data_IF_574610887130
#
_entry.id   IF_574610887130
#
_cell.length_a   1.000
_cell.length_b   1.000
_cell.length_c   1.000
_cell.angle_alpha   90.00
_cell.angle_beta   90.00
_cell.angle_gamma   90.00
#
_symmetry.space_group_name_H-M   'P 1'
#
loop_
_entity.id
_entity.type
_entity.pdbx_description
1 polymer ?
#
# COMPACT_ATOMS: atom_id res chain seq x y z
N UNK A 1 41.72 20.95 34.51
CA UNK A 1 40.84 19.90 33.09
C UNK A 1 39.69 20.32 33.31
N UNK A 2 38.59 20.58 32.30
CA UNK A 2 37.28 21.53 31.85
C UNK A 2 36.73 20.78 31.31
N UNK A 3 35.81 19.53 32.30
CA UNK A 3 34.64 18.09 31.64
C UNK A 3 33.97 18.72 30.19
N UNK A 4 34.60 18.52 29.54
CA UNK A 4 33.14 18.74 27.72
C UNK A 4 32.25 18.44 28.09
N UNK A 5 31.15 18.91 28.28
CA UNK A 5 29.59 18.47 28.35
C UNK A 5 29.89 18.12 26.55
N UNK A 6 29.17 17.01 26.52
CA UNK A 6 28.78 16.24 25.21
C UNK A 6 27.10 16.74 24.96
N UNK A 7 26.71 17.78 23.88
CA UNK A 7 25.69 17.90 23.57
C UNK A 7 24.73 16.53 23.61
N UNK A 8 23.68 16.42 24.24
CA UNK A 8 22.32 15.38 24.64
C UNK A 8 21.98 15.91 23.52
N UNK A 9 21.92 14.86 22.06
CA UNK A 9 20.93 15.15 21.32
C UNK A 9 19.38 14.87 21.50
N UNK A 10 18.85 15.48 21.47
CA UNK A 10 17.23 15.19 22.09
C UNK A 10 16.54 14.57 20.53
N UNK A 11 16.63 12.98 20.85
CA UNK A 11 16.29 12.71 19.94
C UNK A 11 14.50 13.00 19.84
N UNK A 12 14.28 13.16 18.64
CA UNK A 12 12.87 13.64 18.78
C UNK A 12 12.00 12.94 18.42
N UNK A 13 10.86 12.51 19.53
CA UNK A 13 9.80 11.57 19.48
C UNK A 13 9.34 11.27 17.52
N UNK A 14 9.21 9.97 17.29
CA UNK A 14 8.67 10.35 15.55
C UNK A 14 7.29 10.61 15.91
N UNK A 15 7.49 11.85 14.65
CA UNK A 15 5.83 12.01 15.06
C UNK A 15 4.99 11.36 14.29
N UNK A 16 3.20 10.74 14.29
CA UNK A 16 1.87 9.93 13.54
C UNK A 16 2.35 10.49 12.69
N UNK A 17 2.07 9.65 11.36
CA UNK A 17 1.95 9.22 10.03
C UNK A 17 0.46 8.93 9.90
N UNK A 18 0.24 9.31 8.36
CA UNK A 18 -1.17 8.66 7.79
C UNK A 18 0.10 8.20 6.09
N UNK A 19 -0.11 6.85 5.32
CA UNK A 19 0.35 6.92 4.31
C UNK A 19 -0.88 5.82 3.38
N UNK A 20 -1.44 6.97 2.13
CA UNK A 20 -2.32 6.81 1.31
C UNK A 20 -1.65 6.72 0.30
N UNK A 21 -2.73 5.83 -0.77
CA UNK A 21 -2.74 6.19 -2.51
C UNK A 21 -3.28 7.52 -2.57
N UNK A 22 -2.68 8.13 -3.15
CA UNK A 22 -3.24 9.73 -3.69
C UNK A 22 -3.72 9.52 -4.79
N UNK A 23 -2.68 8.75 -6.04
CA UNK A 23 -3.41 8.40 -7.71
C UNK A 23 -2.62 7.77 -7.97
N UNK A 24 -2.95 7.30 -8.97
CA UNK A 24 -2.23 6.24 -10.19
C UNK A 24 -2.34 6.93 -11.24
N UNK A 25 -1.09 6.57 -12.16
CA UNK A 25 -1.24 7.06 -14.31
C UNK A 25 -1.22 6.18 -14.72
N UNK A 26 -1.78 5.56 -15.64
CA UNK A 26 -1.68 4.44 -16.47
C UNK A 26 -0.64 5.13 -17.46
N UNK A 27 0.62 4.14 -17.83
CA UNK A 27 1.62 4.66 -18.85
C UNK A 27 1.27 3.70 -19.89
N UNK A 28 0.69 2.74 -19.90
CA UNK A 28 0.39 1.61 -20.64
C UNK A 28 -0.65 0.74 -20.49
N UNK A 29 -1.64 1.15 -21.02
CA UNK A 29 -2.56 0.09 -21.16
C UNK A 29 -2.39 -1.37 -21.41
N UNK A 30 -3.08 -1.92 -20.71
CA UNK A 30 -3.02 -3.78 -21.05
C UNK A 30 -3.29 -3.74 -22.36
N UNK A 31 -2.67 -4.99 -22.79
CA UNK A 31 -3.22 -5.19 -24.34
C UNK A 31 -4.58 -5.91 -24.36
N UNK A 32 -5.77 -5.54 -23.51
CA UNK A 32 -6.81 -6.15 -23.38
C UNK A 32 -8.26 -5.34 -24.46
N UNK A 33 -9.52 -5.92 -24.68
CA UNK A 33 -10.21 -5.40 -24.90
C UNK A 33 -11.35 -4.85 -24.47
N UNK A 34 -11.10 -3.33 -24.56
CA UNK A 34 -11.74 -2.64 -23.79
C UNK A 34 -10.63 -1.51 -22.82
N UNK A 35 -11.18 -0.92 -21.78
CA UNK A 35 -10.35 0.18 -21.28
C UNK A 35 -9.90 -0.43 -19.62
N UNK A 36 -9.28 -0.01 -19.24
CA UNK A 36 -8.68 -1.03 -17.99
C UNK A 36 -9.35 -0.57 -17.04
N UNK A 37 -9.48 -1.52 -15.63
CA UNK A 37 -10.58 -1.14 -14.73
C UNK A 37 -9.63 -1.24 -13.38
N UNK A 38 -8.36 -0.92 -13.37
CA UNK A 38 -7.37 -1.23 -12.35
C UNK A 38 -8.07 -0.69 -10.66
N UNK A 39 -7.61 -1.54 -9.74
CA UNK A 39 -7.46 -1.42 -8.39
C UNK A 39 -5.93 -1.95 -7.69
N UNK A 40 -5.88 -0.92 -6.72
CA UNK A 40 -4.89 -1.30 -6.08
C UNK A 40 -4.99 -1.70 -4.56
N UNK A 41 -4.48 -3.09 -4.36
CA UNK A 41 -4.04 -3.51 -2.49
C UNK A 41 -2.22 -3.10 -1.74
N UNK A 42 -2.71 -1.98 -1.07
CA UNK A 42 -1.67 -1.76 0.18
C UNK A 42 -1.61 -2.51 1.14
N UNK A 43 -1.17 -3.58 1.28
CA UNK A 43 -0.28 -3.85 2.73
C UNK A 43 0.17 -3.24 3.40
N UNK A 44 -0.14 -3.22 4.45
CA UNK A 44 0.84 -2.40 5.85
C UNK A 44 1.14 -3.90 6.81
N UNK A 45 2.21 -3.66 7.13
CA UNK A 45 2.61 -4.52 8.29
C UNK A 45 3.22 -3.80 9.07
N UNK A 46 3.37 -3.74 10.46
CA UNK A 46 3.79 -3.41 11.68
C UNK A 46 4.60 -4.86 12.38
N UNK A 47 5.84 -4.18 12.43
CA UNK A 47 6.74 -5.03 12.93
C UNK A 47 7.29 -4.53 14.37
N UNK A 48 6.96 -3.55 14.99
CA UNK A 48 7.10 -3.06 16.05
C UNK A 48 6.89 -3.90 17.16
N UNK A 49 5.73 -4.81 17.14
CA UNK A 49 5.88 -6.34 18.36
C UNK A 49 6.04 -7.39 17.07
N UNK A 50 7.12 -8.18 16.97
CA UNK A 50 7.17 -9.07 16.69
C UNK A 50 6.50 -10.51 16.85
N UNK A 51 5.79 -10.78 18.03
CA UNK A 51 5.58 -11.83 18.71
C UNK A 51 3.78 -11.63 17.92
N UNK A 52 3.41 -10.40 17.75
CA UNK A 52 1.99 -10.45 17.20
C UNK A 52 2.02 -9.03 16.07
N UNK A 53 2.60 -9.39 15.12
CA UNK A 53 2.85 -8.28 13.70
C UNK A 53 1.35 -8.25 13.68
N UNK A 54 0.68 -7.04 13.36
CA UNK A 54 0.02 -6.48 13.31
C UNK A 54 0.11 -5.58 11.61
N UNK A 55 -1.40 -6.65 10.96
CA UNK A 55 -0.98 -6.31 9.67
C UNK A 55 -2.72 -5.73 8.86
N UNK A 56 -2.42 -4.95 7.53
CA UNK A 56 -4.19 -5.05 7.20
C UNK A 56 -3.48 -4.50 5.91
N UNK A 57 -4.85 -4.93 4.82
CA UNK A 57 -4.74 -4.93 3.68
C UNK A 57 -5.58 -3.56 2.91
N UNK A 58 -6.16 -2.47 2.51
CA UNK A 58 -6.28 -1.60 1.99
C UNK A 58 -6.28 -1.93 0.65
N UNK A 59 -7.80 -1.77 0.18
CA UNK A 59 -8.53 -1.35 -1.31
C UNK A 59 -8.48 -0.31 -1.62
N UNK A 60 -8.02 0.43 -2.79
CA UNK A 60 -8.43 1.57 -3.55
C UNK A 60 -8.44 1.10 -4.73
N UNK A 61 -9.84 1.83 -5.68
CA UNK A 61 -10.34 1.25 -6.93
C UNK A 61 -11.49 0.71 -6.79
N UNK A 62 -12.42 -0.34 -7.76
CA UNK A 62 -11.62 -0.48 -8.84
C UNK A 62 -11.81 1.27 -9.82
N UNK A 63 -11.15 1.81 -10.61
CA UNK A 63 -11.55 2.69 -11.29
C UNK A 63 -11.95 2.02 -12.21
N UNK A 64 -12.82 2.90 -12.67
CA UNK A 64 -13.25 1.83 -14.29
C UNK A 64 -12.97 3.30 -15.65
N UNK A 65 -12.69 2.29 -16.79
CA UNK A 65 -12.88 3.25 -18.15
C UNK A 65 -11.36 3.81 -18.23
N UNK A 66 -10.46 2.93 -17.53
CA UNK A 66 -8.75 4.05 -17.16
C UNK A 66 -7.76 3.89 -18.97
N UNK A 67 -7.58 4.67 -19.82
CA UNK A 67 -6.96 4.38 -21.04
C UNK A 67 -5.44 4.97 -20.66
N UNK A 68 -4.43 4.51 -21.48
CA UNK A 68 -3.47 5.14 -21.69
C UNK A 68 -3.00 6.59 -21.57
N UNK A 69 -2.47 7.25 -20.59
CA UNK A 69 -1.87 8.38 -19.84
C UNK A 69 -3.01 9.38 -19.09
N UNK A 70 -4.13 8.40 -18.49
CA UNK A 70 -5.09 8.80 -17.66
C UNK A 70 -4.38 9.00 -16.33
N UNK A 71 -4.99 9.71 -15.21
CA UNK A 71 -4.97 9.98 -13.77
C UNK A 71 -5.79 9.38 -13.20
N UNK A 72 -5.59 8.42 -12.05
CA UNK A 72 -6.81 8.03 -11.11
C UNK A 72 -6.67 8.36 -10.05
N UNK A 73 -7.73 9.71 -9.32
CA UNK A 73 -6.99 9.93 -7.89
C UNK A 73 -7.66 9.72 -6.62
N UNK A 74 -7.71 9.24 -5.66
CA UNK A 74 -8.62 9.14 -4.68
C UNK A 74 -8.85 10.29 -4.02
N UNK A 75 -9.81 10.70 -3.58
CA UNK A 75 -10.36 11.79 -2.89
C UNK A 75 -10.52 11.83 -1.04
N UNK A 76 -9.70 12.54 -0.52
CA UNK A 76 -9.41 12.87 0.82
C UNK A 76 -10.47 12.98 1.30
N UNK A 77 -10.94 11.87 2.36
CA UNK A 77 -12.26 12.07 3.24
C UNK A 77 -12.82 13.23 3.68
N UNK A 78 -14.06 13.70 3.56
CA UNK A 78 -14.24 15.36 4.15
C UNK A 78 -15.14 14.88 5.64
N UNK A 79 -14.94 15.61 6.35
CA UNK A 79 -15.74 15.79 7.49
C UNK A 79 -16.94 15.53 7.29
N UNK A 80 -17.94 15.13 7.48
CA UNK A 80 -19.68 14.14 7.85
C UNK A 80 -19.58 13.70 6.67
N UNK A 81 -19.00 13.38 5.55
CA UNK A 81 -19.11 12.38 4.91
C UNK A 81 -19.14 11.02 4.96
N UNK A 82 -20.19 10.32 4.88
CA UNK A 82 -19.91 9.03 4.97
C UNK A 82 -19.43 8.82 3.09
N UNK A 83 -18.17 7.70 3.06
CA UNK A 83 -18.04 7.10 2.08
C UNK A 83 -18.96 6.49 1.30
N UNK A 84 -19.75 5.82 1.49
CA UNK A 84 -20.79 5.08 1.28
C UNK A 84 -22.05 5.38 0.48
N UNK A 85 -21.94 6.86 0.48
CA UNK A 85 -23.59 7.55 -0.10
C UNK A 85 -22.59 8.36 -1.31
N UNK A 86 -21.55 7.80 -1.98
CA UNK A 86 -20.35 8.09 -3.10
C UNK A 86 -19.85 6.99 -3.78
N UNK A 87 -20.34 6.16 -3.98
CA UNK A 87 -19.96 4.49 -4.05
C UNK A 87 -18.86 4.69 -5.39
N UNK A 88 -19.53 5.69 -6.30
CA UNK A 88 -18.70 6.14 -7.78
C UNK A 88 -17.53 7.01 -7.72
N UNK A 89 -16.82 7.19 -6.09
CA UNK A 89 -15.48 7.76 -5.19
C UNK A 89 -14.74 6.83 -4.84
N UNK A 90 -13.22 6.99 -5.56
CA UNK A 90 -12.66 6.38 -4.47
C UNK A 90 -11.84 7.02 -3.99
N UNK A 91 -12.19 6.71 -2.26
CA UNK A 91 -11.70 7.40 -1.19
C UNK A 91 -10.34 7.14 -0.57
N UNK A 92 -9.48 7.77 -0.21
CA UNK A 92 -8.33 8.39 0.11
C UNK A 92 -8.43 7.71 2.06
N UNK A 93 -7.66 6.21 1.84
CA UNK A 93 -7.90 5.85 3.15
C UNK A 93 -6.56 5.96 3.68
N UNK A 94 -6.42 5.56 4.92
CA UNK A 94 -5.02 5.38 5.31
C UNK A 94 -4.82 4.23 5.35
N UNK A 95 -3.53 3.90 4.38
CA UNK A 95 -3.11 2.22 4.26
C UNK A 95 -2.18 2.10 5.50
N UNK A 96 -1.40 2.70 6.49
CA UNK A 96 -0.76 2.60 7.39
C UNK A 96 -1.04 3.13 8.85
N UNK A 97 -0.62 2.29 9.85
CA UNK A 97 -1.45 1.84 11.22
C UNK A 97 -2.67 1.60 10.91
N UNK A 98 -2.15 -0.69 11.21
CA UNK A 98 -3.30 -1.37 10.75
C UNK A 98 -5.12 -1.05 11.47
N UNK A 99 -5.13 -0.44 11.72
CA UNK A 99 -6.68 0.55 12.86
C UNK A 99 -7.24 1.61 11.60
N UNK A 100 -6.74 1.95 10.58
CA UNK A 100 -6.65 2.75 9.79
C UNK A 100 -6.25 3.73 10.91
N UNK A 101 -5.72 4.46 11.86
CA UNK A 101 -5.37 5.61 12.45
C UNK A 101 -4.24 5.79 12.00
N UNK A 102 -3.78 7.30 12.36
CA UNK A 102 -2.27 7.69 12.56
C UNK A 102 -1.26 7.16 13.38
N UNK A 103 0.02 6.79 12.70
CA UNK A 103 0.34 5.74 13.80
C UNK A 103 2.45 6.43 13.32
N UNK A 104 3.22 6.23 14.55
CA UNK A 104 4.37 6.49 14.04
C UNK A 104 5.31 5.80 13.62
N UNK A 105 5.96 5.92 12.65
CA UNK A 105 6.93 4.79 12.69
C UNK A 105 8.46 5.00 12.88
N UNK A 106 9.26 5.07 14.06
CA UNK A 106 10.55 5.34 14.59
C UNK A 106 11.72 4.76 13.65
N UNK A 107 11.33 4.06 13.00
CA UNK A 107 12.72 3.30 12.68
C UNK A 107 11.58 2.70 11.05
N UNK A 108 11.82 3.30 10.33
CA UNK A 108 11.43 2.37 8.86
C UNK A 108 11.96 0.88 8.43
N UNK A 109 12.62 0.52 9.48
CA UNK A 109 12.45 -0.70 8.90
C UNK A 109 11.88 -1.79 9.79
N UNK A 110 11.08 -1.16 11.16
CA UNK A 110 9.93 -1.89 11.33
C UNK A 110 8.73 -1.37 10.76
N UNK A 111 8.54 -1.14 10.09
CA UNK A 111 7.06 -0.90 8.89
C UNK A 111 8.05 -1.36 7.61
N UNK A 112 6.57 -2.52 6.60
CA UNK A 112 6.53 -2.54 5.82
C UNK A 112 5.46 -2.86 5.13
N UNK A 113 5.78 -1.70 3.78
CA UNK A 113 4.54 -1.45 2.82
C UNK A 113 4.69 -2.08 1.63
N UNK A 114 3.97 -2.88 1.49
CA UNK A 114 3.59 -3.85 0.18
C UNK A 114 2.29 -3.05 -1.02
N UNK A 115 2.42 -2.81 -2.40
CA UNK A 115 1.50 -2.82 -2.71
C UNK A 115 1.67 -3.59 -4.47
N UNK A 116 0.44 -4.34 -4.51
CA UNK A 116 -0.46 -5.08 -5.87
C UNK A 116 -1.21 -4.12 -6.32
N UNK A 117 -1.14 -4.39 -7.64
CA UNK A 117 -2.25 -4.00 -8.37
C UNK A 117 -2.40 -5.14 -9.46
N UNK A 118 -3.79 -4.87 -9.93
CA UNK A 118 -4.77 -5.59 -10.32
C UNK A 118 -5.37 -4.87 -11.46
N UNK A 119 -5.85 -5.51 -12.72
CA UNK A 119 -6.79 -5.52 -13.54
C UNK A 119 -8.28 -6.42 -12.93
N UNK A 120 -9.42 -5.26 -13.19
CA UNK A 120 -10.51 -5.84 -12.62
C UNK A 120 -11.41 -5.85 -14.18
N UNK A 121 -11.94 -7.50 -14.48
CA UNK A 121 -13.12 -7.98 -15.09
C UNK A 121 -14.03 -8.73 -14.08
N UNK A 122 -14.87 -9.22 -14.80
CA UNK A 122 -15.97 -10.28 -13.55
C UNK A 122 -15.92 -10.83 -11.97
N UNK A 123 -14.43 -10.25 -11.57
CA UNK A 123 -13.97 -10.72 -10.44
C UNK A 123 -14.03 -9.96 -9.26
N UNK A 124 -13.79 -9.87 -8.20
CA UNK A 124 -14.12 -9.05 -7.03
C UNK A 124 -13.05 -8.52 -6.07
N UNK A 125 -13.02 -7.66 -6.63
CA UNK A 125 -11.37 -7.11 -5.89
C UNK A 125 -11.69 -7.12 -4.25
N UNK A 126 -12.82 -7.06 -3.53
CA UNK A 126 -12.40 -7.19 -1.93
C UNK A 126 -12.63 -8.72 -1.81
N UNK A 127 -12.87 -9.99 -2.85
CA UNK A 127 -12.27 -10.77 -2.20
C UNK A 127 -10.77 -10.88 -2.69
N UNK A 128 -9.97 -10.50 -4.11
CA UNK A 128 -8.60 -10.20 -3.77
C UNK A 128 -8.02 -9.64 -2.42
N UNK A 129 -8.37 -8.75 -2.47
CA UNK A 129 -8.23 -8.45 -0.68
C UNK A 129 -8.33 -9.34 0.46
N UNK A 130 -9.32 -9.37 0.45
CA UNK A 130 -9.45 -11.01 1.43
C UNK A 130 -8.23 -12.15 1.61
N UNK A 131 -8.06 -12.42 0.24
CA UNK A 131 -7.41 -13.53 0.08
C UNK A 131 -5.63 -12.96 0.06
N UNK A 132 -5.22 -11.91 -0.34
CA UNK A 132 -4.26 -10.97 0.21
C UNK A 132 -4.05 -10.70 1.89
N UNK A 133 -5.29 -10.35 2.46
CA UNK A 133 -5.20 -10.43 3.81
C UNK A 133 -4.50 -11.93 4.82
N UNK A 134 -5.26 -12.56 4.03
CA UNK A 134 -5.42 -14.29 5.00
C UNK A 134 -3.71 -14.57 4.52
N UNK A 135 -3.13 -14.34 3.33
CA UNK A 135 -1.47 -15.06 2.65
C UNK A 135 -1.00 -14.22 3.79
N UNK A 136 -1.34 -12.65 3.79
CA UNK A 136 -0.58 -11.90 4.94
C UNK A 136 -0.40 -12.47 5.80
N UNK A 137 -1.14 -12.89 6.72
CA UNK A 137 -1.54 -13.41 8.00
C UNK A 137 -0.51 -14.55 8.03
N UNK A 138 -0.87 -15.69 7.20
CA UNK A 138 0.06 -16.59 7.10
C UNK A 138 1.63 -16.88 6.25
N UNK A 139 1.77 -15.76 5.94
CA UNK A 139 3.34 -15.50 5.54
C UNK A 139 4.16 -14.57 7.03
N UNK A 140 3.49 -13.80 7.84
CA UNK A 140 4.02 -13.34 8.93
C UNK A 140 4.37 -14.25 9.87
N UNK A 141 2.86 -15.22 10.41
CA UNK A 141 3.17 -16.40 11.09
C UNK A 141 4.22 -17.66 10.69
N UNK A 142 4.64 -17.90 9.48
CA UNK A 142 5.86 -18.28 8.97
C UNK A 142 6.85 -17.99 8.83
N UNK A 143 6.77 -16.68 8.96
CA UNK A 143 8.15 -16.06 8.82
C UNK A 143 8.86 -15.47 10.47
N UNK A 144 8.08 -15.56 11.35
CA UNK A 144 8.68 -15.90 12.81
C UNK A 144 9.97 -15.72 12.52
N UNK A 145 10.75 -14.91 13.18
CA UNK A 145 12.34 -15.02 13.59
C UNK A 145 12.87 -14.89 12.12
N UNK A 146 12.57 -14.57 10.96
CA UNK A 146 13.35 -14.12 9.90
C UNK A 146 13.82 -12.87 9.67
N UNK A 147 14.84 -12.54 9.12
CA UNK A 147 15.02 -11.10 8.80
C UNK A 147 13.87 -10.25 8.53
N UNK A 148 14.31 -9.13 8.35
CA UNK A 148 13.08 -8.05 7.71
C UNK A 148 13.07 -8.59 5.77
N UNK A 149 14.44 -8.34 5.77
CA UNK A 149 14.56 -8.75 3.92
C UNK A 149 14.02 -10.02 3.65
N UNK A 150 14.09 -11.23 4.26
CA UNK A 150 13.30 -12.74 4.22
C UNK A 150 11.86 -12.40 4.40
N UNK A 151 11.76 -11.47 5.28
CA UNK A 151 10.05 -11.18 5.64
C UNK A 151 9.45 -10.29 4.53
N UNK A 152 10.14 -9.65 3.95
CA UNK A 152 9.88 -9.04 2.70
C UNK A 152 9.02 -9.82 1.25
N UNK A 153 10.29 -11.00 1.46
CA UNK A 153 10.91 -11.52 -0.06
C UNK A 153 9.56 -12.52 0.15
N UNK A 154 9.20 -12.81 1.13
CA UNK A 154 7.89 -14.16 1.62
C UNK A 154 6.96 -13.17 1.61
N UNK A 155 6.49 -12.98 1.98
CA UNK A 155 4.98 -11.48 1.99
C UNK A 155 4.78 -11.67 0.82
N UNK A 156 5.57 -10.84 -0.17
CA UNK A 156 5.50 -10.85 -1.85
C UNK A 156 5.24 -11.93 -2.75
N UNK A 157 5.82 -13.05 -1.88
CA UNK A 157 5.34 -14.42 -2.57
C UNK A 157 4.40 -15.30 -2.33
N UNK A 158 4.09 -14.64 -1.32
CA UNK A 158 3.17 -15.17 -0.55
C UNK A 158 1.43 -14.73 -1.01
N UNK A 159 1.80 -13.37 -0.96
CA UNK A 159 0.61 -12.42 -1.63
C UNK A 159 0.32 -12.62 -2.96
N UNK A 160 1.71 -12.61 -3.69
CA UNK A 160 1.60 -13.08 -5.20
C UNK A 160 1.06 -14.27 -5.22
N UNK A 161 0.88 -15.21 -4.86
CA UNK A 161 0.11 -16.71 -5.01
C UNK A 161 -0.88 -16.56 -4.44
N UNK A 162 -1.60 -15.57 -3.50
CA UNK A 162 -3.15 -15.62 -3.56
C UNK A 162 -3.74 -14.86 -4.16
N UNK A 163 -2.73 -13.88 -5.10
CA UNK A 163 -3.75 -13.45 -6.03
C UNK A 163 -3.61 -13.97 -7.27
N UNK A 164 -3.34 -14.86 -7.46
CA UNK A 164 -3.24 -15.82 -8.35
C UNK A 164 -4.55 -16.63 -8.43
N UNK A 165 -5.22 -16.67 -7.13
CA UNK A 165 -6.37 -17.36 -7.01
C UNK A 165 -7.50 -16.29 -7.73
N UNK A 166 -8.41 -17.31 -8.61
CA UNK A 166 -9.37 -16.59 -9.41
C UNK A 166 -10.65 -16.18 -7.74
N UNK A 167 -10.98 -14.80 -8.75
CA UNK A 167 -12.14 -14.53 -8.18
C UNK A 167 -13.16 -14.09 -8.44
N UNK A 168 -13.46 -14.42 -9.70
CA UNK A 168 -14.73 -14.44 -10.67
C UNK A 168 -14.97 -15.66 -11.49
N UNK A 169 -15.76 -15.32 -12.68
CA UNK A 169 -16.01 -16.26 -13.71
C UNK A 169 -16.67 -16.04 -15.28
N UNK A 170 -16.70 -15.46 -15.84
CA UNK A 170 -15.89 -16.37 -16.64
C UNK A 170 -14.57 -15.46 -17.10
N UNK A 171 -14.04 -14.02 -16.78
CA UNK A 171 -12.88 -13.35 -16.85
C UNK A 171 -12.46 -13.37 -15.71
N UNK A 172 -11.67 -13.56 -14.88
CA UNK A 172 -10.48 -13.44 -14.24
C UNK A 172 -10.26 -12.00 -13.88
N UNK A 173 -10.28 -11.38 -12.58
CA UNK A 173 -9.58 -10.53 -12.49
C UNK A 173 -7.65 -10.57 -12.20
N UNK A 174 -7.11 -9.70 -13.48
CA UNK A 174 -5.51 -10.21 -13.71
C UNK A 174 -4.57 -9.48 -12.76
N UNK A 175 -3.50 -10.03 -12.74
CA UNK A 175 -2.55 -9.39 -11.79
C UNK A 175 -1.21 -7.79 -12.92
N UNK A 176 -1.12 -7.16 -12.13
CA UNK A 176 -0.67 -6.43 -13.34
C UNK A 176 0.41 -6.27 -12.41
N UNK A 177 1.60 -6.98 -13.10
CA UNK A 177 2.80 -7.32 -12.67
C UNK A 177 3.11 -7.81 -11.45
N UNK A 178 4.08 -8.24 -10.36
CA UNK A 178 4.29 -8.75 -9.38
C UNK A 178 3.94 -7.31 -8.25
N UNK A 179 3.76 -8.00 -6.85
CA UNK A 179 3.55 -7.17 -5.69
C UNK A 179 5.08 -6.29 -5.61
N UNK A 180 5.16 -5.27 -5.09
CA UNK A 180 6.16 -4.22 -4.95
C UNK A 180 6.31 -3.77 -3.48
N UNK A 181 7.71 -3.67 -2.84
CA UNK A 181 7.64 -2.97 -1.99
C UNK A 181 7.71 -1.32 -1.77
N UNK A 182 7.26 -0.38 -1.17
CA UNK A 182 7.34 0.38 -0.95
C UNK A 182 8.17 0.98 -0.21
N UNK A 183 9.55 1.32 -0.49
CA UNK A 183 10.78 2.07 0.33
C UNK A 183 10.34 3.07 1.30
N UNK A 184 10.34 2.78 2.73
CA UNK A 184 9.99 4.00 3.49
C UNK A 184 11.69 4.16 4.01
N UNK A 185 11.72 5.80 4.21
CA UNK A 185 13.18 6.28 4.65
C UNK A 185 12.61 7.22 5.90
N UNK A 186 13.81 7.31 6.71
CA UNK A 186 13.41 8.82 7.87
C UNK A 186 13.29 10.07 7.29
N UNK A 187 13.49 9.88 5.58
CA UNK A 187 13.30 11.74 5.11
C UNK A 187 11.98 11.73 4.88
N UNK A 188 11.63 10.32 4.04
CA UNK A 188 10.32 10.35 3.35
C UNK A 188 9.11 10.73 4.61
N UNK A 189 9.29 9.88 6.00
CA UNK A 189 8.62 9.97 7.04
C UNK A 189 8.66 11.03 8.28
N UNK A 190 10.09 11.66 7.84
CA UNK A 190 9.71 13.38 8.63
C UNK A 190 8.72 14.72 7.42
N UNK A 191 7.58 14.31 7.96
CA UNK A 191 6.75 15.53 7.74
C UNK A 191 6.02 16.64 8.12
N UNK A 192 7.33 16.74 9.46
CA UNK A 192 7.03 18.30 10.04
C UNK A 192 6.79 19.25 9.24
N UNK A 193 7.17 19.42 8.20
CA UNK A 193 7.27 20.77 7.29
C UNK A 193 6.66 20.71 6.19
N UNK A 194 5.25 19.25 6.29
CA UNK A 194 4.73 19.21 5.17
C UNK A 194 4.11 17.82 4.27
N UNK A 195 3.13 17.52 4.19
CA UNK A 195 3.27 16.12 3.20
C UNK A 195 4.05 16.18 2.06
N UNK A 196 4.57 14.71 1.87
CA UNK A 196 5.73 14.50 1.25
C UNK A 196 4.88 12.95 0.17
N UNK A 197 5.65 12.77 -0.68
CA UNK A 197 5.25 12.02 -2.15
C UNK A 197 6.36 10.61 -2.29
N UNK A 198 5.68 9.79 -2.38
CA UNK A 198 6.40 8.67 -3.43
C UNK A 198 6.17 7.76 -4.16
N UNK A 199 6.49 7.30 -5.35
CA UNK A 199 5.78 6.97 -6.37
C UNK A 199 6.73 5.42 -6.72
N UNK A 200 5.98 4.65 -7.50
CA UNK A 200 6.58 3.49 -7.83
C UNK A 200 6.01 3.44 -8.90
N UNK A 201 6.92 2.33 -9.94
CA UNK A 201 6.30 2.36 -11.29
C UNK A 201 5.83 0.52 -10.69
N UNK A 202 5.01 0.20 -11.03
CA UNK A 202 4.24 -1.40 -11.57
C UNK A 202 4.44 -1.48 -13.06
N UNK A 203 4.86 -2.93 -13.27
CA UNK A 203 5.04 -3.03 -14.58
C UNK A 203 4.74 -4.79 -14.79
N UNK A 204 3.34 -5.18 -15.79
CA UNK A 204 3.04 -5.90 -15.72
C UNK A 204 3.35 -6.10 -16.71
N UNK A 205 2.73 -7.51 -17.57
CA UNK A 205 2.66 -8.11 -18.82
C UNK A 205 1.62 -6.83 -19.50
N UNK A 206 1.44 -6.62 -20.63
CA UNK A 206 0.66 -4.89 -21.23
C UNK A 206 0.93 -3.77 -20.63
N UNK A 207 0.47 -3.76 -19.31
CA UNK A 207 0.36 -2.50 -18.47
C UNK A 207 1.24 -2.11 -17.78
N UNK A 208 1.74 -0.69 -17.71
CA UNK A 208 2.15 -0.01 -16.85
C UNK A 208 1.73 1.31 -15.88
N UNK A 209 1.99 0.60 -14.88
CA UNK A 209 1.50 2.00 -14.17
C UNK A 209 2.58 3.12 -13.20
N UNK A 210 2.10 4.23 -12.63
CA UNK A 210 2.53 5.28 -11.70
C UNK A 210 1.73 5.11 -10.56
N UNK A 211 2.41 4.38 -9.43
CA UNK A 211 1.74 4.35 -7.96
C UNK A 211 2.63 5.36 -6.89
N UNK A 212 1.24 6.24 -6.87
CA UNK A 212 1.85 7.60 -5.96
C UNK A 212 1.11 7.34 -5.04
N UNK A 213 1.83 7.35 -3.69
CA UNK A 213 1.40 7.46 -2.48
C UNK A 213 1.70 8.73 -1.83
N UNK A 214 0.43 9.34 -0.83
CA UNK A 214 1.25 10.77 -0.32
C UNK A 214 1.14 10.26 1.72
N UNK A 215 2.73 10.68 2.14
CA UNK A 215 3.04 10.78 3.54
C UNK A 215 2.26 12.23 4.31
N UNK A 216 1.82 12.17 5.18
CA UNK A 216 1.17 13.17 5.55
C UNK A 216 1.63 13.43 7.41
N UNK A 217 1.35 14.19 7.97
CA UNK A 217 1.07 14.58 9.28
C UNK A 217 -0.10 13.91 9.64
N UNK A 218 -0.01 12.77 11.34
CA UNK A 218 -1.35 12.77 11.06
C UNK A 218 -1.77 13.55 12.60
#
# INVERSE_FOLDING_TARGET
MSPRLHPTETIMAALPVTIALKKIKCRIETDEVGSDEPYVLVTAVDLTNPLLPNAEVTLYGPWGGVDAGDTCTTQPLQPGVNPSDFPFLVWRRNAWGPSGSAKAIPNPANAILLVSMMEHDDGKASAARELAKAAVVGALAASAGMTRAQRVSKLIADINGALAIPTGAPNFDDRVGSTREVPLSASLLNVAAGPKTKTLTIVGDGGKYDVTFVVTKG
#
